data_IF_976911272135
#
_entry.id   IF_976911272135
#
_cell.length_a   1.000
_cell.length_b   1.000
_cell.length_c   1.000
_cell.angle_alpha   90.00
_cell.angle_beta   90.00
_cell.angle_gamma   90.00
#
_symmetry.space_group_name_H-M   'P 1'
#
loop_
_entity.id
_entity.type
_entity.pdbx_description
1 polymer ?
#
# COMPACT_ATOMS: atom_id res chain seq x y z
N UNK A 1 7.34 1.12 58.60
CA UNK A 1 6.62 0.65 57.49
C UNK A 1 4.99 1.04 57.73
N UNK A 2 4.70 0.52 59.19
CA UNK A 2 3.16 0.48 59.52
C UNK A 2 2.76 2.24 59.02
N UNK A 3 3.42 3.46 59.65
CA UNK A 3 3.07 4.80 59.51
C UNK A 3 2.92 4.85 57.54
N UNK A 4 3.58 4.80 57.02
CA UNK A 4 3.64 4.70 55.71
C UNK A 4 2.87 4.18 54.83
N UNK A 5 2.23 3.00 55.06
CA UNK A 5 0.95 2.14 55.18
C UNK A 5 -0.34 2.82 55.60
N UNK A 6 -0.07 3.35 56.70
CA UNK A 6 -1.46 3.73 57.10
C UNK A 6 -1.39 5.48 56.55
N UNK A 7 -0.55 5.92 56.18
CA UNK A 7 -1.12 7.18 55.14
C UNK A 7 -0.98 7.22 53.70
N UNK A 8 -0.73 6.04 53.47
CA UNK A 8 -1.48 5.65 51.97
C UNK A 8 -3.09 5.54 51.90
N UNK A 9 -3.15 4.33 52.73
CA UNK A 9 -4.57 4.25 52.98
C UNK A 9 -5.47 5.13 53.22
N UNK A 10 -4.94 6.45 53.97
CA UNK A 10 -6.12 7.95 53.86
C UNK A 10 -6.00 8.20 52.63
N UNK A 11 -5.38 7.64 51.70
CA UNK A 11 -5.43 8.12 49.72
C UNK A 11 -5.50 7.19 49.40
N UNK A 12 -6.25 6.13 49.56
CA UNK A 12 -6.62 4.79 48.59
C UNK A 12 -7.92 5.51 47.65
N UNK A 13 -8.98 6.18 48.29
CA UNK A 13 -10.17 6.68 46.92
C UNK A 13 -9.30 7.41 46.09
N UNK A 14 -8.62 8.26 46.34
CA UNK A 14 -7.52 9.00 45.65
C UNK A 14 -7.34 8.21 44.24
N UNK A 15 -5.97 7.87 44.87
CA UNK A 15 -5.07 6.12 44.38
C UNK A 15 -6.40 5.90 43.18
N UNK A 16 -7.13 5.48 43.40
CA UNK A 16 -7.92 4.25 42.85
C UNK A 16 -8.58 5.31 41.60
N UNK A 17 -8.80 6.30 42.16
CA UNK A 17 -9.37 7.57 40.79
C UNK A 17 -8.62 8.04 40.10
N UNK A 18 -7.08 8.03 40.49
CA UNK A 18 -6.32 8.45 39.75
C UNK A 18 -6.08 7.20 38.53
N UNK A 19 -5.73 5.93 38.89
CA UNK A 19 -5.72 4.48 38.54
C UNK A 19 -6.25 4.58 37.61
N UNK A 20 -7.84 4.85 37.98
CA UNK A 20 -8.59 4.44 37.02
C UNK A 20 -8.71 5.04 35.44
N UNK A 21 -8.53 6.40 35.86
CA UNK A 21 -8.31 7.30 34.97
C UNK A 21 -7.10 6.71 33.87
N UNK A 22 -5.80 7.00 34.78
CA UNK A 22 -4.90 6.59 33.37
C UNK A 22 -5.33 5.12 33.08
N UNK A 23 -5.79 4.00 33.51
CA UNK A 23 -6.27 2.88 33.02
C UNK A 23 -7.01 2.93 32.05
N UNK A 24 -7.68 3.98 31.92
CA UNK A 24 -9.07 3.99 31.07
C UNK A 24 -8.42 4.74 29.63
N UNK A 25 -7.40 5.80 30.19
CA UNK A 25 -6.98 6.42 29.33
C UNK A 25 -5.59 5.47 28.28
N UNK A 26 -4.72 4.65 28.68
CA UNK A 26 -3.97 3.22 28.29
C UNK A 26 -5.43 2.60 27.47
N UNK A 27 -6.41 2.00 28.11
CA UNK A 27 -7.30 1.11 27.41
C UNK A 27 -7.76 1.73 26.02
N UNK A 28 -8.03 3.48 26.20
CA UNK A 28 -8.90 3.88 25.58
C UNK A 28 -8.17 4.01 23.89
N UNK A 29 -6.56 4.08 24.31
CA UNK A 29 -5.55 4.73 23.01
C UNK A 29 -5.25 3.18 22.32
N UNK A 30 -5.38 2.22 23.24
CA UNK A 30 -4.93 0.90 22.80
C UNK A 30 -5.96 0.31 21.90
N UNK A 31 -7.22 0.07 22.47
CA UNK A 31 -8.72 0.28 20.88
C UNK A 31 -8.73 1.53 20.01
N UNK A 32 -8.49 2.59 20.43
CA UNK A 32 -8.27 3.10 18.76
C UNK A 32 -7.13 2.83 17.99
N UNK A 33 -6.49 2.00 18.55
CA UNK A 33 -5.43 1.96 18.04
C UNK A 33 -5.27 0.22 16.87
N UNK A 34 -6.55 -0.30 17.59
CA UNK A 34 -6.90 -1.48 17.18
C UNK A 34 -7.43 -1.46 15.74
N UNK A 35 -7.30 -2.33 14.74
CA UNK A 35 -8.26 -2.11 13.64
C UNK A 35 -6.99 -2.69 12.63
N UNK A 36 -6.82 -2.79 11.52
CA UNK A 36 -6.22 -3.14 10.01
C UNK A 36 -6.62 -2.39 9.03
N UNK A 37 -5.77 -2.45 8.18
CA UNK A 37 -6.08 -1.96 6.78
C UNK A 37 -6.59 -3.21 5.93
N UNK A 38 -7.75 -3.05 5.26
CA UNK A 38 -8.68 -4.08 4.37
C UNK A 38 -8.47 -3.50 2.64
N UNK A 39 -7.89 -4.63 1.74
CA UNK A 39 -7.35 -4.18 0.69
C UNK A 39 -8.63 -4.60 -0.59
N UNK A 40 -8.70 -3.94 -1.51
CA UNK A 40 -9.11 -4.66 -2.06
C UNK A 40 -9.21 -3.98 -3.97
N UNK A 41 -8.63 -4.86 -4.60
CA UNK A 41 -8.32 -4.80 -5.92
C UNK A 41 -8.74 -4.87 -7.12
N UNK A 42 -9.25 -4.09 -8.36
CA UNK A 42 -10.08 -3.97 -9.23
C UNK A 42 -9.33 -3.22 -10.20
N UNK A 43 -10.52 -3.74 -11.70
CA UNK A 43 -9.82 -2.95 -12.87
C UNK A 43 -8.48 -2.85 -12.84
N UNK A 44 -8.06 -4.00 -12.98
CA UNK A 44 -6.67 -4.24 -13.23
C UNK A 44 -6.27 -4.42 -14.61
N UNK A 45 -5.28 -3.82 -15.41
CA UNK A 45 -5.09 -4.02 -17.12
C UNK A 45 -3.74 -3.68 -16.98
N UNK A 46 -2.93 -4.87 -17.75
CA UNK A 46 -1.70 -4.85 -18.56
C UNK A 46 -2.02 -4.99 -20.22
N UNK A 47 -0.70 -3.72 -20.59
CA UNK A 47 -0.86 -3.45 -22.21
C UNK A 47 0.68 -3.73 -22.32
N UNK A 48 0.85 -4.09 -23.47
CA UNK A 48 2.00 -4.21 -24.07
C UNK A 48 2.43 -3.35 -25.21
N UNK A 49 3.59 -2.62 -25.12
CA UNK A 49 4.07 -2.01 -26.22
C UNK A 49 5.40 -2.20 -27.18
N UNK A 50 5.39 -1.86 -28.42
CA UNK A 50 6.72 -2.87 -29.03
C UNK A 50 6.31 -1.85 -30.61
N UNK A 51 7.65 -2.05 -31.07
CA UNK A 51 7.74 -1.60 -32.51
C UNK A 51 6.68 -1.68 -33.24
N UNK A 52 5.82 -0.79 -34.08
CA UNK A 52 5.18 -0.94 -34.75
C UNK A 52 5.77 -1.23 -36.66
N UNK A 53 4.52 -1.03 -37.38
CA UNK A 53 5.20 -1.51 -38.69
C UNK A 53 6.14 -0.40 -39.24
N UNK A 54 5.57 1.25 -38.74
CA UNK A 54 6.04 2.41 -39.34
C UNK A 54 7.72 3.05 -38.44
N UNK A 55 7.89 2.12 -37.52
CA UNK A 55 9.14 2.11 -36.21
C UNK A 55 8.13 3.43 -35.20
N UNK A 56 6.71 3.39 -35.17
CA UNK A 56 5.79 3.70 -33.73
C UNK A 56 6.02 3.04 -32.86
N UNK A 57 5.74 3.58 -31.91
CA UNK A 57 5.36 2.73 -30.49
C UNK A 57 3.85 2.31 -30.23
N UNK A 58 3.16 1.11 -30.33
CA UNK A 58 2.09 0.96 -30.77
C UNK A 58 1.63 -0.15 -29.56
N UNK A 59 0.84 -0.41 -29.03
CA UNK A 59 0.01 -1.23 -28.31
C UNK A 59 -0.20 -2.32 -29.23
N UNK A 60 0.72 -3.81 -28.68
CA UNK A 60 0.58 -5.00 -29.20
C UNK A 60 0.37 -6.10 -28.63
N UNK A 61 -0.05 -7.42 -29.42
CA UNK A 61 -1.20 -8.26 -28.77
C UNK A 61 0.22 -9.37 -28.70
N UNK A 62 1.36 -9.55 -29.58
CA UNK A 62 1.98 -10.17 -29.04
C UNK A 62 3.17 -9.94 -28.00
N UNK A 63 3.29 -10.40 -27.30
CA UNK A 63 4.10 -10.46 -26.10
C UNK A 63 5.58 -10.59 -26.32
N UNK A 64 5.71 -11.39 -27.27
CA UNK A 64 7.27 -11.81 -27.31
C UNK A 64 8.08 -10.75 -28.95
N UNK A 65 7.17 -9.94 -29.00
CA UNK A 65 7.62 -8.72 -29.77
C UNK A 65 7.60 -7.34 -28.69
N UNK A 66 6.95 -7.08 -27.71
CA UNK A 66 6.85 -6.20 -26.77
C UNK A 66 8.02 -5.77 -26.20
N UNK A 67 8.26 -4.51 -26.62
CA UNK A 67 9.72 -3.39 -25.86
C UNK A 67 9.32 -3.12 -24.48
N UNK A 68 8.24 -2.62 -23.60
CA UNK A 68 7.50 -2.79 -22.49
C UNK A 68 6.31 -2.75 -22.22
N UNK A 69 5.83 -2.88 -21.07
CA UNK A 69 4.13 -3.52 -21.03
C UNK A 69 4.33 -2.31 -19.36
N UNK A 70 2.77 -1.83 -19.71
CA UNK A 70 2.72 -0.66 -19.18
C UNK A 70 1.50 -1.60 -18.02
N UNK A 71 1.42 -1.36 -16.67
CA UNK A 71 0.36 -2.01 -15.83
C UNK A 71 -0.84 -0.53 -15.40
N UNK A 72 -2.22 -1.00 -15.15
CA UNK A 72 -2.87 0.22 -14.44
C UNK A 72 -3.50 -0.82 -13.31
N UNK A 73 -3.94 -0.50 -12.15
CA UNK A 73 -4.87 -0.90 -11.19
C UNK A 73 -5.32 0.01 -10.73
N UNK A 74 -6.44 0.00 -10.11
CA UNK A 74 -7.43 0.72 -8.66
C UNK A 74 -7.64 -0.10 -7.70
N UNK A 75 -6.69 0.45 -6.29
CA UNK A 75 -6.87 -0.13 -5.09
C UNK A 75 -7.81 0.98 -4.12
N UNK A 76 -8.86 -0.09 -3.73
CA UNK A 76 -9.61 0.49 -2.64
C UNK A 76 -9.11 0.09 -1.18
N UNK A 77 -8.78 1.21 -0.31
CA UNK A 77 -8.06 0.78 1.00
C UNK A 77 -9.07 1.22 2.48
N UNK A 78 -9.52 0.22 2.94
CA UNK A 78 -10.42 0.52 3.97
C UNK A 78 -9.37 0.55 5.61
N UNK A 79 -9.34 1.56 6.10
CA UNK A 79 -9.11 1.61 7.82
C UNK A 79 -10.08 1.68 8.70
N UNK A 80 -10.14 0.31 9.25
CA UNK A 80 -11.05 -0.06 10.64
C UNK A 80 -10.71 0.61 11.79
N UNK A 81 -9.41 0.95 12.25
CA UNK A 81 -8.88 1.74 13.52
C UNK A 81 -9.80 3.30 13.32
N UNK A 82 -9.16 3.62 14.54
CA UNK A 82 -9.60 5.01 15.08
C UNK A 82 -8.39 6.28 14.62
N UNK A 83 -7.08 5.64 14.12
CA UNK A 83 -6.41 6.29 13.58
C UNK A 83 -5.76 6.39 12.51
N UNK A 84 -4.93 6.75 11.47
CA UNK A 84 -4.55 7.17 10.78
C UNK A 84 -3.75 5.88 10.33
N UNK A 85 -3.72 4.88 8.91
CA UNK A 85 -2.57 4.13 8.83
C UNK A 85 -1.83 4.52 7.41
N UNK A 86 -0.96 4.47 7.98
CA UNK A 86 0.36 5.02 6.72
C UNK A 86 0.61 3.39 6.07
N UNK A 87 0.88 3.63 4.56
CA UNK A 87 1.55 3.14 3.96
C UNK A 87 2.68 3.39 3.03
N UNK A 88 3.98 2.51 2.72
CA UNK A 88 4.98 3.32 2.62
C UNK A 88 5.69 2.21 1.65
N UNK A 89 7.21 2.80 1.08
CA UNK A 89 7.69 1.82 0.33
C UNK A 89 6.98 0.84 -0.54
N UNK A 90 5.88 1.58 -1.75
CA UNK A 90 5.22 0.47 -2.05
C UNK A 90 5.61 0.32 -3.06
N UNK A 91 5.58 -1.01 -3.54
CA UNK A 91 5.50 -1.77 -4.52
C UNK A 91 4.88 -2.65 -5.36
N UNK A 92 4.76 -3.16 -6.78
CA UNK A 92 3.87 -4.40 -7.57
C UNK A 92 5.46 -5.37 -7.95
N UNK A 93 4.83 -6.20 -7.11
CA UNK A 93 5.98 -7.21 -7.88
C UNK A 93 5.16 -8.77 -8.64
N UNK A 94 5.69 -8.82 -9.37
CA UNK A 94 5.26 -9.84 -10.69
C UNK A 94 6.22 -11.14 -10.48
N UNK A 95 5.57 -12.52 -9.79
CA UNK A 95 6.09 -13.25 -9.56
C UNK A 95 6.40 -14.45 -10.53
N UNK A 96 7.26 -14.75 -11.11
CA UNK A 96 7.73 -15.47 -12.21
C UNK A 96 8.13 -16.79 -11.37
N UNK A 97 8.43 -18.35 -12.40
CA UNK A 97 8.36 -19.41 -11.61
C UNK A 97 9.85 -19.51 -10.89
N UNK A 98 11.21 -18.80 -11.56
CA UNK A 98 12.83 -18.58 -10.67
C UNK A 98 12.62 -17.34 -9.73
N UNK A 99 12.20 -16.07 -10.43
CA UNK A 99 12.27 -15.05 -9.83
C UNK A 99 10.91 -14.31 -9.62
N UNK A 100 11.33 -12.41 -8.88
CA UNK A 100 10.39 -11.49 -8.82
C UNK A 100 10.70 -10.42 -9.57
N UNK A 101 10.00 -9.78 -10.27
CA UNK A 101 10.31 -8.57 -11.11
C UNK A 101 9.57 -7.75 -10.07
N UNK A 102 10.07 -6.43 -9.70
CA UNK A 102 9.81 -5.41 -8.87
C UNK A 102 9.47 -3.73 -9.60
N UNK A 103 8.42 -3.35 -9.59
CA UNK A 103 8.11 -2.06 -10.40
C UNK A 103 7.39 -1.36 -8.71
N UNK A 104 8.17 -0.04 -8.56
CA UNK A 104 7.82 1.04 -8.13
C UNK A 104 6.49 1.51 -8.81
N UNK A 105 5.33 1.57 -8.52
CA UNK A 105 4.16 2.38 -9.09
C UNK A 105 4.14 3.80 -8.99
N UNK A 106 3.68 4.69 -9.90
CA UNK A 106 3.16 5.86 -10.06
C UNK A 106 1.73 5.93 -9.04
N UNK A 107 1.08 7.30 -8.42
CA UNK A 107 -0.72 7.55 -8.82
C UNK A 107 -0.88 8.61 -9.56
N UNK A 108 -1.72 7.71 -10.39
CA UNK A 108 -2.34 8.61 -11.56
C UNK A 108 -3.22 9.81 -11.22
N UNK A 109 -3.79 9.36 -9.71
CA UNK A 109 -4.66 10.65 -9.81
C UNK A 109 -3.41 12.38 -8.77
N UNK A 110 -1.94 11.89 -8.83
CA UNK A 110 -1.41 13.17 -8.84
C UNK A 110 -0.66 13.64 -10.12
N UNK A 111 -1.28 12.88 -11.47
CA UNK A 111 -0.13 13.29 -12.50
C UNK A 111 -0.60 14.31 -13.05
N UNK A 112 0.22 15.48 -13.24
CA UNK A 112 0.14 16.72 -13.89
C UNK A 112 0.48 16.24 -15.47
N UNK A 113 -0.60 16.95 -16.43
CA UNK A 113 -0.72 16.36 -18.09
C UNK A 113 0.23 17.74 -18.30
N UNK A 114 1.25 17.88 -19.39
CA UNK A 114 1.53 18.89 -20.12
C UNK A 114 1.48 18.53 -21.55
N UNK A 115 1.28 19.40 -22.13
CA UNK A 115 1.34 19.22 -24.11
C UNK A 115 1.74 17.98 -24.53
N UNK A 116 3.38 17.69 -24.26
CA UNK A 116 4.30 16.86 -24.56
C UNK A 116 4.39 15.75 -23.58
N UNK A 117 4.66 15.57 -22.45
CA UNK A 117 4.35 14.95 -21.18
C UNK A 117 3.63 14.60 -20.31
N UNK A 118 4.10 13.76 -19.29
CA UNK A 118 3.05 13.96 -17.93
C UNK A 118 4.04 13.57 -17.00
N UNK A 119 4.05 14.32 -15.70
CA UNK A 119 5.02 14.45 -15.11
C UNK A 119 3.79 13.49 -13.53
N UNK A 120 4.36 12.40 -13.21
CA UNK A 120 3.94 12.22 -11.82
C UNK A 120 4.59 12.35 -10.65
N UNK A 121 3.66 13.24 -9.60
CA UNK A 121 4.42 13.57 -8.41
C UNK A 121 4.64 12.39 -7.51
N UNK A 122 5.56 12.50 -6.25
CA UNK A 122 6.48 11.63 -5.78
C UNK A 122 5.15 10.81 -5.08
N UNK A 123 5.38 9.29 -5.52
CA UNK A 123 3.89 8.68 -4.44
C UNK A 123 4.78 7.93 -3.44
N UNK A 124 5.32 8.50 -2.08
CA UNK A 124 5.98 7.62 -1.17
C UNK A 124 5.21 6.87 -0.16
N UNK A 125 4.24 7.44 -0.08
CA UNK A 125 2.82 7.09 1.40
C UNK A 125 1.92 7.32 0.65
N UNK A 126 0.97 6.68 1.38
CA UNK A 126 -0.55 6.41 1.07
C UNK A 126 -0.95 6.90 2.51
N UNK A 127 -1.77 8.15 2.91
CA UNK A 127 -2.33 8.02 4.42
C UNK A 127 -3.95 7.60 4.10
N UNK A 128 -4.35 6.73 5.33
CA UNK A 128 -5.40 6.07 5.23
C UNK A 128 -6.02 6.52 6.43
N UNK A 129 -7.15 7.76 6.42
CA UNK A 129 -7.93 8.05 7.35
C UNK A 129 -8.37 7.50 8.28
N UNK A 130 -8.94 7.27 9.58
CA UNK A 130 -9.69 6.53 10.64
C UNK A 130 -10.88 6.22 9.69
N UNK A 131 -11.47 4.81 9.78
CA UNK A 131 -12.88 4.97 9.26
C UNK A 131 -13.58 4.96 7.95
N UNK A 132 -12.12 5.12 7.28
CA UNK A 132 -12.80 5.67 5.50
C UNK A 132 -12.31 4.98 5.05
N UNK A 133 -12.96 4.72 3.57
CA UNK A 133 -12.51 3.67 2.67
C UNK A 133 -12.02 5.26 1.52
N UNK A 134 -10.70 4.97 1.07
CA UNK A 134 -9.84 5.70 -0.05
C UNK A 134 -9.82 4.38 -1.27
N UNK A 135 -9.74 5.29 -2.58
CA UNK A 135 -9.13 4.83 -3.80
C UNK A 135 -8.37 5.84 -4.15
N UNK A 136 -7.49 4.62 -4.81
CA UNK A 136 -6.24 5.12 -5.50
C UNK A 136 -5.76 4.68 -6.67
N UNK A 137 -5.94 4.90 -7.94
CA UNK A 137 -5.06 4.87 -9.41
C UNK A 137 -3.89 4.64 -9.32
N UNK A 138 -3.03 3.33 -9.52
CA UNK A 138 -1.94 3.01 -9.36
C UNK A 138 -1.33 2.80 -11.31
N UNK A 139 -0.47 3.14 -11.51
CA UNK A 139 0.35 2.81 -13.01
C UNK A 139 1.68 2.58 -12.74
N UNK A 140 2.11 2.17 -13.57
CA UNK A 140 3.98 1.71 -13.78
C UNK A 140 4.04 1.06 -15.16
N UNK A 141 5.23 1.22 -15.15
CA UNK A 141 6.16 0.45 -16.43
C UNK A 141 7.40 -0.87 -15.86
N UNK A 142 7.41 -1.73 -17.00
CA UNK A 142 8.51 -2.45 -16.40
C UNK A 142 8.72 -2.98 -18.21
N UNK A 143 9.84 -2.39 -18.21
CA UNK A 143 11.09 -2.38 -19.49
C UNK A 143 11.43 -3.67 -19.92
N UNK A 144 11.44 -3.75 -20.97
CA UNK A 144 12.45 -4.74 -21.93
C UNK A 144 12.97 -5.98 -21.23
N UNK A 145 14.30 -5.57 -20.36
CA UNK A 145 15.29 -6.76 -20.00
C UNK A 145 14.45 -7.34 -18.96
N UNK A 146 13.11 -7.33 -18.45
CA UNK A 146 12.14 -7.86 -17.64
C UNK A 146 10.90 -8.32 -18.38
N UNK A 147 10.38 -8.15 -20.12
CA UNK A 147 9.15 -8.28 -20.23
C UNK A 147 9.04 -9.18 -20.33
N UNK A 148 10.29 -9.68 -21.82
CA UNK A 148 9.86 -11.59 -22.04
C UNK A 148 9.78 -12.58 -21.04
N UNK A 149 10.45 -12.52 -19.52
CA UNK A 149 9.69 -12.69 -18.29
C UNK A 149 8.28 -12.50 -18.36
N UNK A 150 7.44 -11.28 -18.08
CA UNK A 150 6.26 -10.97 -17.71
C UNK A 150 5.13 -11.40 -18.28
N UNK A 151 5.54 -12.44 -19.62
CA UNK A 151 4.36 -13.36 -20.52
C UNK A 151 4.15 -14.34 -19.43
N UNK A 152 5.54 -15.12 -18.25
CA UNK A 152 5.49 -16.44 -17.30
C UNK A 152 4.86 -15.91 -16.04
N UNK A 153 4.21 -14.66 -15.90
CA UNK A 153 3.67 -13.99 -14.60
C UNK A 153 2.78 -14.76 -14.35
N UNK A 154 2.98 -15.49 -12.85
CA UNK A 154 2.26 -16.83 -12.05
C UNK A 154 0.80 -15.70 -11.17
N UNK A 155 1.95 -14.53 -10.63
CA UNK A 155 0.91 -13.90 -9.76
C UNK A 155 1.59 -12.78 -9.20
N UNK A 156 0.83 -11.10 -9.18
CA UNK A 156 1.07 -10.09 -9.02
C UNK A 156 0.39 -9.95 -7.86
N UNK A 157 1.52 -9.24 -6.87
CA UNK A 157 1.28 -8.92 -5.95
C UNK A 157 1.66 -7.42 -4.98
N UNK A 158 0.67 -6.91 -4.18
CA UNK A 158 0.98 -5.14 -3.76
C UNK A 158 1.97 -5.61 -2.10
N UNK A 159 3.13 -5.24 -2.55
CA UNK A 159 3.50 -4.76 -1.64
C UNK A 159 3.75 -3.55 -0.79
N UNK A 160 3.54 -3.23 0.29
CA UNK A 160 3.84 -1.92 1.06
C UNK A 160 4.31 -2.31 2.20
N UNK A 161 5.00 -1.37 3.18
CA UNK A 161 5.85 -1.43 4.51
C UNK A 161 4.50 -0.26 5.49
N UNK A 162 4.23 -0.74 6.25
CA UNK A 162 3.74 -0.07 7.38
C UNK A 162 4.47 1.29 8.55
N UNK A 163 3.77 1.30 9.57
CA UNK A 163 4.66 2.65 10.34
C UNK A 163 5.24 1.89 11.61
N UNK A 164 5.46 0.43 11.17
CA UNK A 164 5.64 -0.40 11.84
C UNK A 164 7.17 -0.95 11.04
N UNK A 165 7.41 -0.59 10.01
CA UNK A 165 8.44 -0.99 8.60
C UNK A 165 8.15 -2.16 8.73
N UNK A 166 6.84 -3.34 8.98
CA UNK A 166 6.86 -4.23 8.90
C UNK A 166 5.91 -4.55 7.23
N UNK A 167 6.46 -5.18 6.20
CA UNK A 167 6.09 -5.55 5.44
C UNK A 167 4.42 -5.94 5.02
N UNK A 168 3.78 -5.59 3.83
CA UNK A 168 2.65 -5.86 3.78
C UNK A 168 2.67 -6.41 2.46
N UNK A 169 1.98 -7.84 2.37
CA UNK A 169 1.92 -8.39 0.59
C UNK A 169 0.50 -8.75 0.54
N UNK A 170 0.24 -8.32 -0.32
CA UNK A 170 -1.65 -8.90 -0.72
C UNK A 170 -1.64 -9.19 -2.57
N UNK A 171 -2.02 -10.47 -2.59
CA UNK A 171 -2.31 -11.14 -3.82
C UNK A 171 -2.90 -9.85 -4.87
N UNK A 172 -2.67 -9.52 -5.85
CA UNK A 172 -3.67 -8.63 -6.79
C UNK A 172 -4.33 -9.32 -7.96
N UNK A 173 -3.48 -10.62 -8.38
CA UNK A 173 -4.02 -11.59 -9.40
C UNK A 173 -3.24 -12.56 -9.50
N UNK A 174 -3.71 -13.99 -9.94
CA UNK A 174 -3.26 -15.27 -10.11
C UNK A 174 -3.09 -15.72 -11.56
N UNK A 175 -2.64 -15.75 -11.94
CA UNK A 175 -2.96 -16.55 -13.67
C UNK A 175 -3.28 -18.00 -13.21
#
# INVERSE_FOLDING_TARGET
MTNLIAFISKFEGIIGALMGVVATLITTQLIKSLGKIYFYFYDYNIRYYGEGELGEVCEIEDINRADYCTYRLRIQLYNSSEIIKVLNDIKIEFVLEDKSVFSKPNNEDNMIKHASYSEYKDFNFINIPPKELIEINITGSISTENIVDISRVQKIHFIAKNHKNKTIKKLIKSF
#
